data_IF_993795638784
#
_entry.id   IF_993795638784
#
_cell.length_a   1.000
_cell.length_b   1.000
_cell.length_c   1.000
_cell.angle_alpha   90.00
_cell.angle_beta   90.00
_cell.angle_gamma   90.00
#
_symmetry.space_group_name_H-M   'P 1'
#
loop_
_entity.id
_entity.type
_entity.pdbx_description
1 polymer ?
#
# COMPACT_ATOMS: atom_id res chain seq x y z
N UNK A 1 -11.75 16.30 -1.09
CA UNK A 1 -11.61 15.27 -0.25
C UNK A 1 -10.42 14.81 -0.03
N UNK A 2 -9.89 14.92 1.19
CA UNK A 2 -8.73 14.33 1.14
C UNK A 2 -8.72 12.93 1.49
N UNK A 3 -8.17 11.87 0.69
CA UNK A 3 -8.76 10.14 1.26
C UNK A 3 -8.25 9.72 2.38
N UNK A 4 -6.95 10.22 2.29
CA UNK A 4 -6.08 9.79 3.99
C UNK A 4 -7.21 10.57 5.28
N UNK A 5 -7.24 11.69 5.04
CA UNK A 5 -8.19 12.24 6.30
C UNK A 5 -9.43 11.83 6.05
N UNK A 6 -9.88 11.44 5.46
CA UNK A 6 -11.43 11.09 5.13
C UNK A 6 -11.45 9.52 6.38
N UNK A 7 -10.62 8.51 5.77
CA UNK A 7 -10.26 7.79 6.33
C UNK A 7 -9.67 7.26 7.88
N UNK A 8 -8.91 8.51 8.13
CA UNK A 8 -8.38 8.72 9.47
C UNK A 8 -9.50 8.70 10.58
N UNK A 9 -10.73 9.46 9.91
CA UNK A 9 -11.86 9.92 10.88
C UNK A 9 -13.02 8.65 10.61
N UNK A 10 -12.65 8.08 9.46
CA UNK A 10 -13.66 7.25 9.12
C UNK A 10 -13.18 5.35 10.50
N UNK A 11 -11.80 5.45 10.10
CA UNK A 11 -11.20 3.96 11.10
C UNK A 11 -11.18 4.64 12.53
N UNK A 12 -10.88 5.77 12.92
CA UNK A 12 -11.36 6.38 14.75
C UNK A 12 -12.55 5.92 14.77
N UNK A 13 -13.71 5.91 14.02
CA UNK A 13 -15.25 5.46 14.00
C UNK A 13 -15.52 4.28 14.26
N UNK A 14 -14.97 3.50 13.74
CA UNK A 14 -14.54 1.69 13.41
C UNK A 14 -14.08 1.39 14.45
N UNK A 15 -13.06 2.06 15.00
CA UNK A 15 -12.46 1.39 16.54
C UNK A 15 -13.35 1.29 17.33
N UNK A 16 -14.10 2.41 17.37
CA UNK A 16 -14.72 2.84 18.35
C UNK A 16 -16.06 2.26 18.68
N UNK A 17 -16.42 1.83 17.32
CA UNK A 17 -18.52 1.18 17.11
C UNK A 17 -17.82 -0.36 16.14
N UNK A 18 -17.13 -0.88 16.44
CA UNK A 18 -16.04 -2.02 16.18
C UNK A 18 -17.32 -3.11 15.83
N UNK A 19 -17.84 -3.22 16.95
CA UNK A 19 -19.20 -4.59 17.21
C UNK A 19 -20.39 -4.47 15.73
N UNK A 20 -20.18 -2.95 15.35
CA UNK A 20 -21.09 -3.05 13.71
C UNK A 20 -20.20 -3.68 12.65
N UNK A 21 -18.98 -4.22 12.93
CA UNK A 21 -18.32 -4.31 11.73
C UNK A 21 -19.05 -5.76 11.07
N UNK A 22 -19.23 -5.39 9.80
CA UNK A 22 -19.73 -7.13 8.87
C UNK A 22 -18.71 -7.53 8.27
N UNK A 23 -18.69 -8.93 7.97
CA UNK A 23 -17.83 -9.49 7.08
C UNK A 23 -17.27 -9.19 6.17
N UNK A 24 -18.04 -8.39 5.31
CA UNK A 24 -17.02 -8.01 4.37
C UNK A 24 -16.72 -6.59 4.37
N UNK A 25 -17.22 -5.77 5.37
CA UNK A 25 -16.07 -4.50 5.76
C UNK A 25 -14.70 -5.26 6.35
N UNK A 26 -15.17 -6.65 6.52
CA UNK A 26 -13.12 -7.06 7.64
C UNK A 26 -12.69 -7.45 6.16
N UNK A 27 -13.26 -8.38 5.00
CA UNK A 27 -12.37 -8.83 3.70
C UNK A 27 -12.33 -7.49 3.14
N UNK A 28 -12.60 -6.10 2.98
CA UNK A 28 -11.79 -4.94 2.72
C UNK A 28 -10.55 -4.81 3.51
N UNK A 29 -10.55 -4.83 4.82
CA UNK A 29 -9.43 -4.39 5.34
C UNK A 29 -8.20 -5.38 5.41
N UNK A 30 -8.47 -6.86 5.00
CA UNK A 30 -8.10 -7.80 4.72
C UNK A 30 -7.20 -7.57 3.77
N UNK A 31 -8.28 -7.19 2.45
CA UNK A 31 -7.35 -6.86 1.24
C UNK A 31 -6.29 -5.96 1.04
N UNK A 32 -6.97 -4.67 2.25
CA UNK A 32 -6.09 -3.34 2.42
C UNK A 32 -4.28 -3.88 2.85
N UNK A 33 -4.72 -4.42 3.86
CA UNK A 33 -3.14 -5.22 4.78
C UNK A 33 -2.64 -6.50 3.67
N UNK A 34 -2.91 -6.98 2.88
CA UNK A 34 -2.46 -7.57 1.78
C UNK A 34 -1.73 -6.49 0.71
N UNK A 35 -2.69 -5.64 0.39
CA UNK A 35 -1.79 -4.62 -0.46
C UNK A 35 -0.94 -4.09 0.17
N UNK A 36 -0.87 -3.33 1.39
CA UNK A 36 -0.12 -2.95 2.03
C UNK A 36 1.86 -3.66 2.17
N UNK A 37 1.34 -5.24 1.99
CA UNK A 37 2.48 -6.16 2.22
C UNK A 37 3.43 -6.31 0.88
N UNK A 38 2.25 -6.08 -0.20
CA UNK A 38 2.60 -6.11 -1.60
C UNK A 38 3.14 -4.65 -2.54
N UNK A 39 2.48 -3.64 -1.92
CA UNK A 39 3.10 -2.72 -1.77
C UNK A 39 4.78 -2.35 -0.89
N UNK A 40 4.85 -2.77 -0.04
CA UNK A 40 6.71 -2.86 0.55
C UNK A 40 7.48 -3.92 -0.19
N UNK A 41 6.93 -5.02 -0.59
CA UNK A 41 7.61 -5.55 -1.58
C UNK A 41 8.19 -5.06 -2.89
N UNK A 42 7.38 -4.60 -3.80
CA UNK A 42 7.53 -3.64 -4.37
C UNK A 42 8.45 -2.86 -4.76
N UNK A 43 8.27 -1.87 -3.63
CA UNK A 43 9.32 -0.73 -3.01
C UNK A 43 10.51 -1.32 -3.11
N UNK A 44 10.76 -2.33 -2.20
CA UNK A 44 11.65 -3.27 -2.01
C UNK A 44 12.61 -3.69 -3.05
N UNK A 45 11.66 -4.09 -4.36
CA UNK A 45 12.00 -5.12 -5.11
C UNK A 45 12.69 -3.94 -6.05
N UNK A 46 11.92 -2.38 -6.33
CA UNK A 46 13.04 -1.40 -6.78
C UNK A 46 13.70 -0.60 -6.23
N UNK A 47 13.98 -0.89 -4.77
CA UNK A 47 15.06 -0.57 -4.63
C UNK A 47 16.37 -1.08 -4.59
N UNK A 48 15.66 -2.44 -4.73
CA UNK A 48 16.90 -3.23 -4.78
C UNK A 48 17.70 -3.32 -5.99
N UNK A 49 16.67 -3.32 -7.41
CA UNK A 49 17.35 -2.74 -8.36
C UNK A 49 17.91 -1.82 -8.95
N UNK A 50 17.68 -0.62 -8.47
CA UNK A 50 17.74 0.71 -8.31
C UNK A 50 19.29 0.74 -7.94
N UNK A 51 19.67 -0.09 -6.57
CA UNK A 51 20.88 -0.15 -5.72
C UNK A 51 21.95 -1.12 -6.97
N UNK A 52 21.42 -2.26 -7.27
CA UNK A 52 22.18 -2.92 -8.00
C UNK A 52 22.69 -2.78 -10.06
N UNK A 53 21.65 -1.45 -10.13
CA UNK A 53 21.99 -0.61 -11.32
C UNK A 53 22.58 0.28 -11.56
N UNK A 54 22.59 0.85 -10.40
CA UNK A 54 23.74 1.98 -9.68
C UNK A 54 24.92 1.57 -9.14
N UNK A 55 24.96 0.49 -8.79
CA UNK A 55 26.74 -0.10 -7.79
C UNK A 55 27.30 -0.13 -8.96
N UNK A 56 28.60 -0.25 -8.56
CA UNK A 56 30.33 0.06 -9.34
C UNK A 56 30.17 -1.66 -9.47
N UNK A 57 30.78 -1.86 -10.73
CA UNK A 57 30.97 -3.03 -11.32
C UNK A 57 31.98 -4.27 -10.53
N UNK A 58 33.06 -4.09 -10.06
CA UNK A 58 33.74 -4.70 -8.48
C UNK A 58 32.54 -4.54 -7.48
N UNK A 59 31.44 -3.91 -7.02
CA UNK A 59 30.44 -4.24 -6.17
C UNK A 59 29.68 -5.60 -7.06
N UNK A 60 28.97 -5.68 -7.71
CA UNK A 60 28.37 -6.58 -8.55
C UNK A 60 29.16 -8.17 -8.60
N UNK A 61 30.47 -7.57 -8.95
CA UNK A 61 31.27 -9.10 -9.25
C UNK A 61 32.01 -9.70 -8.03
N UNK A 62 31.66 -8.77 -6.98
CA UNK A 62 32.43 -9.09 -5.59
C UNK A 62 31.66 -10.89 -4.89
N UNK A 63 32.49 -11.76 -4.64
CA UNK A 63 32.15 -12.91 -4.20
C UNK A 63 31.20 -13.21 -3.06
N UNK A 64 31.45 -12.15 -2.02
CA UNK A 64 30.24 -11.80 -1.65
C UNK A 64 29.23 -10.20 -1.67
N UNK A 65 29.18 -9.80 -2.87
CA UNK A 65 28.47 -9.13 -3.73
C UNK A 65 26.53 -9.69 -3.59
N UNK A 66 25.91 -8.95 -3.57
CA UNK A 66 24.51 -9.22 -3.53
C UNK A 66 23.64 -9.94 -4.47
N UNK A 67 24.37 -10.40 -5.55
CA UNK A 67 24.12 -11.35 -6.38
C UNK A 67 24.89 -12.76 -6.16
N UNK A 68 25.35 -12.85 -5.14
CA UNK A 68 26.06 -14.11 -4.44
C UNK A 68 25.53 -13.99 -2.68
N UNK A 69 24.49 -13.06 -2.21
CA UNK A 69 24.01 -13.20 -1.10
C UNK A 69 23.09 -14.46 -0.78
N UNK A 70 22.68 -15.18 -1.82
CA UNK A 70 21.95 -16.34 -2.10
C UNK A 70 22.84 -17.45 -2.33
N UNK A 71 23.62 -18.49 -1.52
CA UNK A 71 24.94 -19.37 -1.61
C UNK A 71 23.71 -20.61 -1.43
N UNK A 72 23.24 -21.21 -2.40
CA UNK A 72 22.89 -22.73 -2.21
C UNK A 72 21.77 -23.04 -3.59
N UNK A 73 22.06 -23.45 -4.44
CA UNK A 73 21.83 -24.35 -6.04
C UNK A 73 21.00 -23.05 -6.56
N UNK A 74 21.13 -22.13 -6.82
CA UNK A 74 20.39 -21.23 -7.88
C UNK A 74 21.57 -21.10 -8.55
N UNK A 75 20.88 -21.94 -9.49
CA UNK A 75 21.87 -22.28 -11.23
C UNK A 75 22.91 -20.95 -11.75
N UNK A 76 23.92 -21.48 -11.81
CA UNK A 76 24.97 -20.51 -11.81
C UNK A 76 25.02 -19.71 -13.33
N UNK A 77 24.13 -19.73 -14.23
CA UNK A 77 23.24 -19.54 -15.33
C UNK A 77 23.11 -18.26 -14.77
N UNK A 78 21.94 -18.43 -13.95
CA UNK A 78 21.10 -17.04 -13.59
C UNK A 78 22.31 -16.08 -12.54
N UNK A 79 23.45 -16.31 -12.43
CA UNK A 79 23.90 -15.76 -11.31
C UNK A 79 24.91 -14.79 -12.67
N UNK A 80 25.50 -15.23 -13.63
CA UNK A 80 25.85 -14.72 -15.02
C UNK A 80 24.87 -13.78 -15.61
N UNK A 81 24.17 -14.26 -15.96
CA UNK A 81 22.63 -13.71 -16.47
C UNK A 81 22.48 -12.05 -15.87
N UNK A 82 22.52 -12.45 -14.46
CA UNK A 82 22.36 -11.01 -13.87
C UNK A 82 23.32 -9.70 -14.01
N UNK A 83 24.70 -10.60 -12.94
CA UNK A 83 25.81 -9.69 -13.64
C UNK A 83 25.87 -9.27 -14.88
N UNK A 84 25.67 -10.46 -16.09
CA UNK A 84 25.98 -9.47 -17.58
C UNK A 84 24.65 -8.42 -17.77
N UNK A 85 23.46 -8.31 -17.23
CA UNK A 85 22.25 -7.43 -17.58
C UNK A 85 23.25 -6.53 -16.37
N UNK A 86 23.32 -6.82 -14.90
CA UNK A 86 24.04 -5.33 -14.77
C UNK A 86 25.29 -4.98 -14.62
N UNK A 87 26.17 -5.35 -15.75
CA UNK A 87 27.53 -4.81 -16.72
C UNK A 87 27.48 -4.65 -17.85
N UNK A 88 26.35 -4.41 -18.44
CA UNK A 88 26.77 -4.48 -20.52
C UNK A 88 27.00 -2.99 -20.71
N UNK A 89 26.25 -1.56 -19.89
CA UNK A 89 26.03 -0.85 -20.40
C UNK A 89 27.04 0.43 -19.86
N UNK A 90 27.10 1.45 -20.40
CA UNK A 90 27.46 2.59 -19.57
C UNK A 90 26.72 3.15 -18.45
N UNK A 91 27.63 2.87 -17.13
CA UNK A 91 26.53 3.14 -15.57
C UNK A 91 27.01 4.63 -15.19
N UNK A 92 25.69 5.25 -14.66
CA UNK A 92 26.12 6.24 -13.58
C UNK A 92 26.19 5.39 -12.46
N UNK A 93 27.10 5.55 -11.91
CA UNK A 93 27.56 5.37 -10.02
C UNK A 93 27.32 6.97 -9.39
N UNK A 94 26.00 6.86 -8.67
CA UNK A 94 26.16 7.62 -7.89
C UNK A 94 26.98 7.56 -6.28
N UNK A 95 26.91 8.47 -5.81
CA UNK A 95 27.67 8.63 -4.69
C UNK A 95 26.89 9.44 -3.69
N UNK A 96 26.92 9.70 -2.33
CA UNK A 96 26.22 10.79 -1.55
C UNK A 96 25.03 10.92 -1.43
N UNK A 97 24.74 12.08 -1.78
CA UNK A 97 23.46 12.52 -2.15
C UNK A 97 22.85 12.00 -3.20
N UNK A 98 23.62 11.48 -4.64
CA UNK A 98 23.40 11.72 -5.91
C UNK A 98 22.69 10.33 -5.47
N UNK A 99 22.97 9.11 -4.34
CA UNK A 99 22.19 7.62 -4.53
C UNK A 99 20.74 8.24 -3.86
N UNK A 100 20.32 9.02 -2.90
CA UNK A 100 19.44 9.30 -2.09
C UNK A 100 18.57 9.63 -3.44
N UNK A 101 18.74 10.52 -4.43
CA UNK A 101 17.80 10.99 -5.36
C UNK A 101 17.78 10.01 -6.38
N UNK A 102 18.53 9.24 -7.06
CA UNK A 102 18.28 7.74 -7.83
C UNK A 102 17.79 6.96 -7.34
N UNK A 103 17.84 6.19 -5.98
CA UNK A 103 17.42 5.06 -5.67
C UNK A 103 16.15 5.65 -4.74
N UNK A 104 16.45 6.47 -2.97
CA UNK A 104 15.36 6.75 -2.65
C UNK A 104 14.39 7.43 -2.82
N UNK A 105 14.48 8.24 -4.23
CA UNK A 105 13.84 9.06 -4.54
C UNK A 105 12.15 8.42 -5.19
N UNK A 106 12.80 7.58 -6.47
CA UNK A 106 11.90 6.62 -6.98
C UNK A 106 11.12 5.60 -5.95
N UNK A 107 11.80 5.20 -5.11
CA UNK A 107 11.34 4.39 -4.07
C UNK A 107 10.32 4.84 -3.47
N UNK A 108 10.65 6.14 -2.53
CA UNK A 108 9.40 6.53 -1.92
C UNK A 108 8.50 6.74 -2.88
N UNK A 109 8.51 7.54 -3.61
CA UNK A 109 7.32 7.94 -4.68
C UNK A 109 6.61 6.73 -5.11
N UNK A 110 7.39 6.01 -5.49
CA UNK A 110 6.86 4.41 -5.66
C UNK A 110 5.69 3.65 -4.47
N UNK A 111 5.99 3.96 -3.49
CA UNK A 111 5.66 3.85 -2.00
C UNK A 111 4.65 4.02 -1.88
N UNK A 112 4.24 6.23 -1.72
CA UNK A 112 3.54 6.43 -1.49
C UNK A 112 2.45 6.99 -2.27
N UNK A 113 2.78 6.52 -4.04
CA UNK A 113 1.62 6.72 -4.66
C UNK A 113 0.97 5.48 -4.77
N UNK A 114 1.54 3.86 -4.56
CA UNK A 114 0.59 3.04 -4.43
C UNK A 114 0.02 3.06 -3.09
N UNK A 115 0.38 3.31 -1.95
CA UNK A 115 -0.37 3.70 -0.67
C UNK A 115 -1.98 4.42 -0.76
N UNK A 116 -1.18 5.84 -1.46
CA UNK A 116 -2.17 6.68 -2.11
C UNK A 116 -3.66 5.82 -2.61
N UNK A 117 -2.99 5.20 -3.88
CA UNK A 117 -3.84 4.49 -4.74
C UNK A 117 -4.74 3.29 -3.94
N UNK A 118 -4.35 2.60 -3.42
CA UNK A 118 -4.89 1.53 -2.28
C UNK A 118 -6.13 2.25 -0.92
N UNK A 119 -5.81 2.91 -0.57
CA UNK A 119 -6.19 3.91 0.39
C UNK A 119 -7.67 4.15 -0.32
N UNK A 120 -7.32 4.99 -1.91
CA UNK A 120 -8.35 5.37 -2.37
C UNK A 120 -9.70 4.39 -3.18
N UNK A 121 -8.86 3.24 -3.01
CA UNK A 121 -9.60 1.81 -3.50
C UNK A 121 -10.56 1.30 -2.42
N UNK A 122 -9.65 1.06 -1.06
CA UNK A 122 -10.59 1.13 0.07
C UNK A 122 -11.41 2.09 0.29
N UNK A 123 -11.33 2.96 0.54
CA UNK A 123 -12.71 4.39 0.57
C UNK A 123 -13.85 3.97 -0.29
N UNK A 124 -13.59 3.75 -2.10
CA UNK A 124 -14.46 3.57 -2.87
C UNK A 124 -15.65 2.25 -2.50
N UNK A 125 -14.31 1.17 -2.23
CA UNK A 125 -14.85 -0.24 -1.44
C UNK A 125 -15.97 0.08 -0.36
N UNK A 126 -15.42 1.14 0.73
CA UNK A 126 -16.47 1.55 1.81
C UNK A 126 -17.86 2.28 0.93
N UNK A 127 -17.36 3.26 0.17
CA UNK A 127 -18.87 3.81 -0.42
C UNK A 127 -19.90 3.29 -1.04
N UNK A 128 -19.39 2.00 -1.70
CA UNK A 128 -20.41 1.01 -2.55
C UNK A 128 -20.89 -0.09 -1.55
N UNK A 129 -20.56 -0.29 -0.26
CA UNK A 129 -21.01 -1.23 0.65
C UNK A 129 -22.34 -0.78 1.10
N UNK A 130 -23.28 -1.50 1.37
CA UNK A 130 -24.45 -1.25 2.48
C UNK A 130 -24.43 -1.44 3.70
N UNK A 131 -23.01 -1.21 4.27
CA UNK A 131 -22.91 -1.70 5.84
C UNK A 131 -23.36 0.40 6.84
N UNK A 132 -22.98 0.03 7.82
CA UNK A 132 -22.94 1.32 9.10
C UNK A 132 -21.61 2.18 8.43
N UNK A 133 -20.63 1.12 7.96
CA UNK A 133 -19.46 2.22 7.95
C UNK A 133 -19.25 2.49 6.56
N UNK A 134 -20.22 2.09 5.40
CA UNK A 134 -20.51 2.34 3.82
C UNK A 134 -21.40 3.87 3.95
N UNK A 135 -22.21 3.70 4.94
CA UNK A 135 -23.19 4.83 5.06
C UNK A 135 -22.43 6.00 5.59
N UNK A 136 -21.54 5.99 6.75
CA UNK A 136 -21.05 7.07 7.75
C UNK A 136 -19.79 7.09 6.17
N UNK A 137 -19.05 6.84 5.40
CA UNK A 137 -17.87 6.92 4.33
C UNK A 137 -18.94 7.67 3.35
N UNK A 138 -20.14 7.23 3.34
CA UNK A 138 -20.72 8.54 2.08
C UNK A 138 -20.96 9.38 2.35
N UNK A 139 -21.74 9.84 3.48
CA UNK A 139 -21.73 11.01 4.62
C UNK A 139 -20.43 11.80 4.32
N UNK A 140 -18.96 10.82 5.05
CA UNK A 140 -18.36 11.99 5.34
C UNK A 140 -17.88 12.56 3.84
N UNK A 141 -18.09 11.79 2.86
CA UNK A 141 -17.09 12.06 1.67
C UNK A 141 -18.35 13.15 0.82
N UNK A 142 -19.73 13.48 1.30
CA UNK A 142 -20.63 14.15 0.82
C UNK A 142 -20.99 15.28 1.31
N UNK A 143 -20.69 15.61 3.09
CA UNK A 143 -21.02 16.52 3.51
C UNK A 143 -19.42 17.30 3.96
N UNK A 144 -18.28 16.87 3.75
CA UNK A 144 -17.25 16.86 4.50
C UNK A 144 -17.24 16.95 5.80
N UNK A 145 -18.25 17.28 6.82
CA UNK A 145 -18.01 17.36 8.02
C UNK A 145 -17.76 15.97 9.03
N UNK A 146 -17.20 16.38 9.99
CA UNK A 146 -16.56 15.33 10.45
C UNK A 146 -17.74 15.16 12.28
N UNK A 147 -19.09 14.87 11.68
CA UNK A 147 -20.52 14.74 12.53
C UNK A 147 -20.41 13.42 13.36
N UNK A 148 -19.91 12.87 14.73
CA UNK A 148 -20.05 11.81 14.93
C UNK A 148 -20.82 11.07 15.31
N UNK A 149 -21.40 10.21 14.23
CA UNK A 149 -23.18 9.85 14.67
C UNK A 149 -22.86 8.78 15.42
N UNK A 150 -23.94 8.57 16.66
CA UNK A 150 -24.36 7.63 16.84
C UNK A 150 -25.11 6.43 15.85
N UNK A 151 -24.31 5.16 16.13
CA UNK A 151 -25.10 3.94 15.23
C UNK A 151 -26.48 3.99 15.67
N UNK A 152 -27.17 4.79 16.77
CA UNK A 152 -28.66 4.19 16.95
C UNK A 152 -29.01 5.26 16.04
N UNK A 153 -28.28 6.56 15.36
CA UNK A 153 -29.35 6.85 15.05
C UNK A 153 -29.51 6.39 13.31
N UNK A 154 -28.25 5.50 13.05
CA UNK A 154 -28.14 4.90 11.20
C UNK A 154 -29.67 4.36 11.06
N UNK A 155 -30.10 3.44 12.34
CA UNK A 155 -31.61 2.39 12.08
C UNK A 155 -32.43 3.86 12.17
N UNK A 156 -32.45 5.23 12.52
CA UNK A 156 -33.42 6.00 12.76
C UNK A 156 -33.29 7.00 10.82
N UNK A 157 -32.22 6.77 10.59
CA UNK A 157 -32.04 7.42 8.90
C UNK A 157 -31.99 5.86 7.71
N UNK A 158 -32.14 5.04 7.97
CA UNK A 158 -32.52 3.86 7.00
C UNK A 158 -33.54 3.79 6.69
N UNK A 159 -34.51 3.77 6.01
CA UNK A 159 -35.48 3.62 5.60
C UNK A 159 -36.21 2.31 6.42
N UNK A 160 -37.75 2.55 6.72
CA UNK A 160 -38.18 1.47 7.31
C UNK A 160 -37.65 0.08 6.77
N UNK A 161 -37.93 -0.15 5.37
CA UNK A 161 -38.14 -1.42 4.48
C UNK A 161 -36.58 -2.06 4.74
N UNK A 162 -35.75 -1.27 4.58
CA UNK A 162 -33.99 -1.86 5.17
C UNK A 162 -33.50 -1.78 6.17
N UNK A 163 -34.23 -1.75 7.23
CA UNK A 163 -33.72 -2.14 8.81
C UNK A 163 -33.48 -3.99 9.06
N UNK A 164 -34.10 -4.36 8.38
CA UNK A 164 -34.28 -6.20 8.56
C UNK A 164 -32.95 -6.54 7.90
N UNK A 165 -32.11 -5.91 6.69
CA UNK A 165 -31.09 -6.24 6.32
C UNK A 165 -29.62 -5.60 7.24
N UNK A 166 -29.85 -5.18 8.13
CA UNK A 166 -28.64 -4.41 8.70
C UNK A 166 -29.20 -4.91 10.26
N UNK A 167 -29.99 -6.38 11.00
CA UNK A 167 -30.72 -6.39 12.12
C UNK A 167 -29.51 -8.12 12.21
#
# INVERSE_FOLDING_TARGET
MKVELTLQYLDEWMLRWRKFQTESDWQIEKSRQWWRQTDIAVAAGIMCSLVMYTAGNATIRRQFGPPHFFDIGVDAKIKQAITHVFTNNWRYTPQGYGRFIAVGLPTYLTFVGLEHFQERRRLRQYCAQNTVFGEQARRLVQTGKIEEFLPVNINASVNKSERNLFA
#
